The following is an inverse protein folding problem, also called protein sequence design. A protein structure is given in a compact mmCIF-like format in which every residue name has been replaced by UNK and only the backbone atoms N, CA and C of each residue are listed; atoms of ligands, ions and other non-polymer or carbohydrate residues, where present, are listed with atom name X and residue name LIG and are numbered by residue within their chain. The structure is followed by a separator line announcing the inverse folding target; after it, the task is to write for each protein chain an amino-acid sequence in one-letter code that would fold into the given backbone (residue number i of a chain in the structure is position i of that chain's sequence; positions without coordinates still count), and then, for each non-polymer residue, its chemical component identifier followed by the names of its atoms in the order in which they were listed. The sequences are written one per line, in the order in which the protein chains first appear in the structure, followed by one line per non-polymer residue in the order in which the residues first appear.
data_IF_317937390231
#
_entry.id   IF_317937390231
#
_cell.length_a   1.000
_cell.length_b   1.000
_cell.length_c   1.000
_cell.angle_alpha   90.00
_cell.angle_beta   90.00
_cell.angle_gamma   90.00
#
_symmetry.space_group_name_H-M   'P 1'
#
loop_
_entity.id
_entity.type
_entity.pdbx_description
1 polymer ?
#
# COMPACT_ATOMS: atom_id res chain seq x y z
N UNK A 1 -6.61 -3.91 14.28
CA UNK A 1 -5.48 -4.27 14.55
C UNK A 1 -4.66 -2.85 14.59
N UNK A 2 -3.64 -2.14 15.62
CA UNK A 2 -3.38 -0.91 15.63
C UNK A 2 -1.95 -1.47 15.53
N UNK A 3 -1.06 -0.53 14.32
CA UNK A 3 0.01 -0.48 13.88
C UNK A 3 1.06 0.13 14.96
N UNK A 4 1.41 -0.67 16.01
CA UNK A 4 2.03 -0.20 17.28
C UNK A 4 3.40 -0.87 16.96
N UNK A 5 4.45 0.42 17.11
CA UNK A 5 6.04 0.01 16.85
C UNK A 5 6.68 0.07 15.19
N UNK A 6 5.50 0.05 14.49
CA UNK A 6 6.11 0.23 12.94
C UNK A 6 6.09 2.16 12.67
N UNK A 7 6.63 1.76 11.89
CA UNK A 7 7.18 3.56 11.04
C UNK A 7 6.34 3.27 9.57
N UNK A 8 5.84 4.40 9.40
CA UNK A 8 6.19 4.62 7.69
C UNK A 8 7.27 5.62 7.41
N UNK A 9 7.96 4.65 6.74
CA UNK A 9 9.15 5.17 6.01
C UNK A 9 9.37 5.74 4.65
N UNK A 10 7.62 5.54 3.74
CA UNK A 10 7.79 6.51 2.81
C UNK A 10 5.98 6.44 2.07
N UNK A 11 5.78 7.78 1.55
CA UNK A 11 4.33 7.69 0.78
C UNK A 11 4.63 8.04 -0.50
N UNK A 12 3.86 7.81 -1.74
CA UNK A 12 3.55 7.80 -2.68
C UNK A 12 2.19 7.95 -3.27
N UNK A 13 2.30 8.49 -4.59
CA UNK A 13 0.97 8.90 -4.82
C UNK A 13 1.44 8.43 -6.90
N UNK A 14 0.60 7.37 -7.05
CA UNK A 14 0.12 7.11 -8.24
C UNK A 14 -0.26 8.12 -8.89
N UNK A 15 0.05 8.43 -10.22
CA UNK A 15 -0.54 9.42 -11.05
C UNK A 15 -0.96 9.18 -12.36
N UNK A 16 -0.06 8.20 -12.77
CA UNK A 16 -0.76 7.00 -14.21
C UNK A 16 0.02 6.01 -14.04
N UNK A 17 -1.00 5.12 -14.81
CA UNK A 17 -1.05 3.84 -14.57
C UNK A 17 0.62 3.21 -15.50
N UNK A 18 1.45 4.22 -15.71
CA UNK A 18 2.50 3.85 -16.67
C UNK A 18 3.75 5.09 -16.08
N UNK A 19 3.15 5.86 -15.20
CA UNK A 19 4.22 7.06 -14.94
C UNK A 19 4.72 6.51 -13.54
N UNK A 20 5.74 6.59 -13.12
CA UNK A 20 6.71 6.72 -12.12
C UNK A 20 5.56 6.88 -11.06
N UNK A 21 6.05 6.87 -9.92
CA UNK A 21 5.31 6.81 -8.68
C UNK A 21 5.44 8.29 -7.99
N UNK A 22 5.29 9.46 -7.64
CA UNK A 22 5.52 10.58 -7.35
C UNK A 22 5.57 10.13 -6.12
N UNK A 23 6.94 10.50 -5.26
CA UNK A 23 7.55 10.74 -3.70
C UNK A 23 6.65 11.95 -2.84
N UNK A 24 6.08 11.82 -2.00
CA UNK A 24 5.84 12.84 -0.94
C UNK A 24 6.06 12.38 0.51
N UNK A 25 6.42 14.03 1.11
CA UNK A 25 7.06 13.52 2.68
C UNK A 25 5.30 13.56 3.15
N UNK A 26 4.43 14.67 2.65
CA UNK A 26 3.10 13.68 3.74
C UNK A 26 2.06 13.63 2.01
N UNK A 27 1.03 12.99 2.80
CA UNK A 27 -0.12 12.79 2.07
C UNK A 27 -1.54 13.40 3.02
N UNK A 28 -3.01 13.54 2.36
CA UNK A 28 -4.07 13.52 3.08
C UNK A 28 -4.43 12.54 2.86
N UNK A 29 -5.23 11.44 3.59
CA UNK A 29 -6.58 10.42 3.38
C UNK A 29 -7.44 10.98 3.79
N UNK A 30 -8.55 10.35 3.02
CA UNK A 30 -9.82 11.21 2.23
C UNK A 30 -11.11 9.69 2.72
N UNK A 31 -11.58 10.05 3.69
CA UNK A 31 -12.45 9.10 4.69
C UNK A 31 -13.03 8.41 3.46
N UNK A 32 -13.24 7.16 2.92
CA UNK A 32 -13.75 6.38 2.26
C UNK A 32 -13.61 6.58 0.75
N UNK A 33 -12.33 7.55 0.14
CA UNK A 33 -11.75 7.83 -1.11
C UNK A 33 -10.37 7.05 -1.16
N UNK A 34 -9.94 7.16 -0.89
CA UNK A 34 -8.31 6.91 -0.52
C UNK A 34 -7.42 8.22 -0.04
N UNK A 35 -6.60 8.16 -1.44
CA UNK A 35 -5.24 9.12 -0.89
C UNK A 35 -5.96 10.50 -2.04
N UNK A 36 -5.55 11.53 -1.11
CA UNK A 36 -5.67 12.78 -2.16
C UNK A 36 -4.06 12.74 -3.12
N UNK A 37 -4.83 12.99 -4.51
CA UNK A 37 -4.03 13.09 -5.55
C UNK A 37 -3.66 11.85 -6.77
N UNK A 38 -3.82 10.72 -5.56
CA UNK A 38 -3.54 9.46 -6.34
C UNK A 38 -4.36 9.00 -7.42
N UNK A 39 -4.29 8.24 -8.17
CA UNK A 39 -5.74 7.97 -9.02
C UNK A 39 -5.93 6.57 -9.09
N UNK A 40 -6.25 6.13 -7.87
CA UNK A 40 -7.14 5.24 -7.18
C UNK A 40 -8.19 5.42 -6.36
N UNK A 41 -7.90 6.93 -6.07
CA UNK A 41 -8.99 7.80 -5.21
C UNK A 41 -10.34 7.59 -5.93
N UNK A 42 -11.31 7.84 -5.26
CA UNK A 42 -13.03 7.22 -5.57
C UNK A 42 -13.55 8.40 -5.04
N UNK A 43 -13.90 9.29 -5.84
CA UNK A 43 -14.92 10.34 -4.64
C UNK A 43 -16.14 10.03 -4.33
N UNK A 44 -16.17 9.03 -5.39
CA UNK A 44 -17.71 8.36 -5.58
C UNK A 44 -17.67 7.77 -4.18
N UNK A 45 -17.12 6.84 -4.07
CA UNK A 45 -16.64 5.73 -2.61
C UNK A 45 -16.87 4.70 -3.22
N UNK A 46 -16.71 4.47 -4.84
CA UNK A 46 -16.77 2.99 -5.33
C UNK A 46 -14.80 2.34 -5.21
N UNK A 47 -15.11 1.41 -5.52
CA UNK A 47 -13.24 0.41 -5.41
C UNK A 47 -12.80 0.71 -4.05
N UNK A 48 -13.34 0.25 -2.93
CA UNK A 48 -13.28 0.18 -1.90
C UNK A 48 -11.83 -0.64 -1.21
N UNK A 49 -12.25 -1.84 -2.07
CA UNK A 49 -10.73 -2.89 -1.74
C UNK A 49 -10.08 -2.62 -2.76
N UNK A 50 -9.73 -1.20 -3.45
CA UNK A 50 -8.17 -1.36 -3.77
C UNK A 50 -8.16 0.61 -3.72
N UNK A 51 -8.23 1.16 -2.80
CA UNK A 51 -7.91 2.72 -2.75
C UNK A 51 -6.28 2.66 -2.15
N UNK A 52 -6.06 1.71 -1.46
CA UNK A 52 -4.29 2.47 -0.48
C UNK A 52 -3.64 1.05 -0.92
N UNK A 53 -3.06 0.31 -1.45
CA UNK A 53 -1.32 -0.26 -1.14
C UNK A 53 -0.28 0.08 -0.10
N UNK A 54 -0.15 -0.95 0.56
CA UNK A 54 0.73 -0.95 1.76
C UNK A 54 1.79 -1.87 1.43
N UNK A 55 2.79 -1.51 1.74
CA UNK A 55 3.84 -2.90 1.69
C UNK A 55 4.85 -2.18 2.52
N UNK A 56 5.57 -3.31 3.19
CA UNK A 56 6.65 -3.71 4.08
C UNK A 56 7.91 -3.59 3.72
N UNK A 57 8.92 -2.96 4.61
CA UNK A 57 10.18 -2.85 3.42
C UNK A 57 10.86 -3.69 3.72
N UNK A 58 10.17 -4.86 4.88
CA UNK A 58 11.58 -5.87 5.33
C UNK A 58 11.03 -7.09 4.07
N UNK A 59 9.90 -7.13 3.04
CA UNK A 59 9.66 -7.78 1.94
C UNK A 59 10.42 -7.11 1.26
N UNK A 60 10.07 -5.96 0.74
CA UNK A 60 11.16 -4.87 -0.16
C UNK A 60 12.85 -5.86 -0.66
N UNK A 61 13.21 -5.77 0.81
CA UNK A 61 14.79 -5.40 1.18
C UNK A 61 14.90 -7.19 0.73
N UNK A 62 13.78 -8.52 1.25
CA UNK A 62 14.16 -9.69 0.91
C UNK A 62 14.19 -10.29 -0.55
N UNK A 63 13.78 -9.54 -1.31
CA UNK A 63 13.11 -9.54 -3.08
C UNK A 63 14.36 -8.73 -3.48
N UNK A 64 15.39 -7.80 -2.95
CA UNK A 64 16.32 -7.17 -3.63
C UNK A 64 15.88 -6.42 -4.48
N UNK A 65 14.27 -5.38 -3.98
CA UNK A 65 13.31 -4.43 -4.52
C UNK A 65 13.94 -3.18 -4.34
N UNK A 66 13.39 -1.79 -4.72
CA UNK A 66 13.81 -0.38 -4.02
C UNK A 66 12.00 0.00 -3.53
N UNK A 67 12.22 0.82 -2.07
CA UNK A 67 10.48 1.24 -2.24
C UNK A 67 10.21 2.30 -3.52
N UNK A 68 8.93 1.53 -3.66
CA UNK A 68 8.38 1.95 -4.90
C UNK A 68 8.18 1.27 -5.99
N UNK A 69 9.24 0.26 -5.89
CA UNK A 69 9.43 -0.90 -7.04
C UNK A 69 8.04 -1.49 -7.07
N UNK A 70 6.99 -1.80 -6.50
CA UNK A 70 5.51 -2.54 -6.52
C UNK A 70 4.61 -1.75 -6.62
N UNK A 71 5.09 -0.31 -6.51
CA UNK A 71 4.08 0.87 -7.20
C UNK A 71 3.10 0.64 -5.67
N UNK A 72 3.76 0.46 -4.37
CA UNK A 72 2.97 0.84 -2.95
C UNK A 72 2.60 2.35 -2.72
N UNK A 73 1.50 2.64 -2.25
CA UNK A 73 1.11 4.00 -1.65
C UNK A 73 2.51 4.08 -0.20
N UNK A 74 1.97 3.62 0.40
CA UNK A 74 2.28 3.69 1.73
C UNK A 74 3.31 2.55 2.51
N UNK A 75 4.93 3.06 2.51
CA UNK A 75 5.96 1.81 2.54
C UNK A 75 5.79 2.14 4.20
N UNK A 76 5.77 0.48 5.32
CA UNK A 76 5.85 1.00 6.30
C UNK A 76 7.38 0.03 7.11
N UNK A 77 7.74 -0.15 8.48
CA UNK A 77 8.91 -0.76 8.75
C UNK A 77 8.56 -0.91 10.08
N UNK A 78 8.56 -2.60 10.41
CA UNK A 78 8.51 -2.93 11.82
C UNK A 78 7.25 -3.70 11.70
N UNK A 79 6.38 -4.03 10.75
CA UNK A 79 5.04 -4.61 10.49
C UNK A 79 5.11 -5.90 10.19
N UNK A 80 4.68 -6.70 10.84
CA UNK A 80 4.62 -8.46 10.38
C UNK A 80 3.03 -8.38 9.51
N UNK A 81 3.48 -8.48 7.96
CA UNK A 81 2.18 -8.21 7.05
C UNK A 81 1.85 -10.08 7.11
N UNK A 82 2.16 -10.86 7.26
CA UNK A 82 1.71 -12.10 7.54
C UNK A 82 0.62 -12.79 8.58
N UNK A 83 0.45 -11.77 9.00
CA UNK A 83 -0.75 -11.56 10.20
C UNK A 83 -1.65 -11.17 10.07
N UNK A 84 -1.87 -10.03 8.77
CA UNK A 84 -2.99 -9.43 7.94
C UNK A 84 -3.96 -9.99 7.36
N UNK A 85 -4.93 -9.58 7.58
CA UNK A 85 -6.01 -10.43 6.86
C UNK A 85 -7.38 -9.65 6.69
N UNK A 86 -8.34 -9.80 5.82
CA UNK A 86 -9.27 -8.85 5.75
C UNK A 86 -9.98 -8.67 6.74
N UNK A 87 -10.35 -7.20 6.93
CA UNK A 87 -11.22 -6.78 7.75
C UNK A 87 -10.41 -6.05 9.41
N UNK A 88 -8.93 -6.52 9.38
CA UNK A 88 -8.32 -6.01 10.33
C UNK A 88 -7.96 -4.50 9.79
N UNK A 89 -7.68 -3.78 10.86
CA UNK A 89 -7.79 -2.51 10.87
C UNK A 89 -6.29 -1.74 11.58
N UNK A 90 -5.70 -1.27 10.87
CA UNK A 90 -4.43 -0.20 11.19
C UNK A 90 -4.53 1.08 11.52
N UNK A 91 -4.08 1.52 12.22
CA UNK A 91 -3.84 3.11 12.70
C UNK A 91 -2.89 3.50 12.31
N UNK A 92 -2.84 4.70 11.61
CA UNK A 92 -1.42 5.32 11.10
C UNK A 92 -1.60 6.57 11.90
N UNK A 93 -0.40 7.24 12.55
CA UNK A 93 -0.52 8.28 13.55
C UNK A 93 -1.99 8.56 13.94
N UNK A 94 -2.48 9.58 14.50
CA UNK A 94 -3.23 9.69 15.64
C UNK A 94 -4.70 10.08 14.89
N UNK A 95 -4.96 9.95 13.61
CA UNK A 95 -5.69 9.78 13.30
C UNK A 95 -6.76 8.91 11.91
N UNK A 96 -5.67 8.38 11.16
CA UNK A 96 -6.02 7.56 10.25
C UNK A 96 -5.95 6.38 10.16
N UNK A 97 -7.27 6.05 10.04
CA UNK A 97 -7.73 4.05 10.33
C UNK A 97 -7.49 3.52 8.74
N UNK A 98 -6.75 2.54 8.32
CA UNK A 98 -7.08 1.88 7.19
C UNK A 98 -7.71 0.39 7.33
N UNK A 99 -8.67 0.17 6.71
CA UNK A 99 -9.59 -1.85 7.02
C UNK A 99 -8.61 -2.39 5.96
N UNK A 100 -8.01 -3.66 6.49
CA UNK A 100 -7.14 -4.35 5.51
C UNK A 100 -8.37 -4.88 4.52
N UNK A 101 -8.34 -4.82 3.33
CA UNK A 101 -9.26 -5.46 2.31
C UNK A 101 -8.62 -7.10 2.04
N UNK A 102 -7.56 -7.60 1.38
CA UNK A 102 -7.10 -8.07 0.89
C UNK A 102 -5.51 -8.51 0.93
N UNK A 103 -4.98 -8.82 0.25
CA UNK A 103 -3.48 -8.85 -0.48
C UNK A 103 -3.36 -8.68 -1.84
N UNK A 104 -2.29 -7.81 -2.01
CA UNK A 104 -2.31 -7.65 -3.45
C UNK A 104 -1.85 -8.91 -4.63
N UNK A 105 -2.91 -8.46 -5.24
CA UNK A 105 -2.01 -9.81 -6.13
C UNK A 105 -0.86 -9.56 -7.16
N UNK A 106 0.49 -10.14 -7.42
CA UNK A 106 1.03 -9.13 -8.55
C UNK A 106 0.45 -9.24 -9.73
N UNK A 107 0.97 -8.62 -10.41
CA UNK A 107 0.66 -8.40 -12.12
C UNK A 107 1.89 -8.47 -12.72
N UNK A 108 1.53 -8.69 -14.03
CA UNK A 108 2.81 -9.31 -15.18
C UNK A 108 3.96 -7.72 -14.88
N UNK A 109 3.21 -6.46 -14.39
CA UNK A 109 4.48 -5.58 -14.26
C UNK A 109 5.70 -5.78 -13.57
N UNK A 110 5.69 -7.00 -12.42
CA UNK A 110 6.58 -7.48 -11.73
C UNK A 110 7.70 -8.22 -12.44
N UNK A 111 7.03 -8.65 -13.55
CA UNK A 111 7.92 -9.66 -14.11
C UNK A 111 8.95 -8.64 -15.23
N UNK A 112 8.58 -7.35 -15.27
CA UNK A 112 9.08 -5.84 -16.14
C UNK A 112 10.33 -5.68 -15.53
N UNK A 113 9.93 -5.86 -13.84
CA UNK A 113 11.15 -5.30 -12.81
C UNK A 113 12.18 -6.58 -12.94
N UNK A 114 11.67 -7.96 -12.83
CA UNK A 114 12.90 -9.04 -12.84
C UNK A 114 12.34 -10.05 -13.49
N UNK A 115 12.60 -11.35 -14.35
CA UNK A 115 11.84 -12.01 -14.34
C UNK A 115 11.29 -13.17 -13.31
N UNK A 116 10.47 -13.77 -13.37
CA UNK A 116 10.16 -14.34 -12.75
C UNK A 116 9.54 -13.81 -11.33
N UNK A 117 9.41 -12.56 -10.94
CA UNK A 117 9.25 -11.67 -9.70
C UNK A 117 7.79 -11.83 -9.30
N UNK A 118 7.22 -12.10 -10.24
CA UNK A 118 5.83 -12.03 -10.42
C UNK A 118 4.98 -13.48 -9.79
N UNK A 119 5.94 -14.53 -9.89
CA UNK A 119 5.57 -15.64 -9.14
C UNK A 119 6.12 -15.75 -7.83
N UNK A 120 7.25 -14.76 -7.43
CA UNK A 120 8.51 -14.94 -6.30
C UNK A 120 7.32 -14.26 -5.34
N UNK A 121 6.91 -13.27 -5.53
CA UNK A 121 5.85 -12.12 -4.77
C UNK A 121 4.33 -12.53 -4.57
N UNK A 122 4.28 -13.64 -5.04
CA UNK A 122 2.72 -14.23 -4.88
C UNK A 122 2.54 -14.33 -3.15
N UNK A 123 1.56 -13.60 -2.64
CA UNK A 123 1.26 -13.57 -1.47
C UNK A 123 1.73 -12.88 -0.64
N UNK A 124 3.17 -11.90 -1.32
CA UNK A 124 3.71 -11.29 -0.95
C UNK A 124 4.12 -9.65 -1.20
N UNK A 125 2.97 -9.30 -1.94
CA UNK A 125 3.05 -7.81 -2.78
C UNK A 125 2.68 -6.42 -1.80
N UNK A 126 2.35 -7.28 -0.79
CA UNK A 126 1.63 -6.19 0.00
C UNK A 126 0.48 -6.11 0.12
N UNK A 127 -0.31 -5.43 0.89
CA UNK A 127 -1.79 -5.76 1.62
C UNK A 127 -2.56 -4.26 0.86
N UNK A 128 -3.77 -4.63 0.48
CA UNK A 128 -4.93 -3.44 -0.10
C UNK A 128 -5.86 -3.09 1.25
N UNK A 129 -5.90 -1.67 1.01
CA UNK A 129 -6.91 -1.07 2.10
C UNK A 129 -7.54 -0.02 2.09
N UNK A 130 -8.48 0.12 2.31
CA UNK A 130 -9.86 1.08 2.58
C UNK A 130 -9.62 1.77 3.49
N UNK A 131 -9.72 3.48 3.27
CA UNK A 131 -9.81 4.90 3.86
C UNK A 131 -10.82 4.60 5.35
N UNK A 132 -10.84 3.69 6.22
CA UNK A 132 -11.66 3.79 6.87
C UNK A 132 -12.11 5.23 7.73
N UNK A 133 -10.80 5.78 7.64
CA UNK A 133 -10.80 7.47 8.37
C UNK A 133 -9.76 7.74 8.13
N UNK A 134 -10.26 9.20 7.36
CA UNK A 134 -8.94 9.87 7.13
C UNK A 134 -8.27 10.84 8.08
N UNK A 135 -7.05 11.65 7.43
CA UNK A 135 -6.23 12.87 8.20
C UNK A 135 -5.34 12.72 7.10
#
# INVERSE_FOLDING_TARGET
MTMTGATVVGIRLCVGSRDPMKTVDDATVITGEGIEGDRHRRADGRRTQRQILLMDRETIGKFELQDGDVRENITVEGMDFSTLKDGDKVSIGSEVILRITGDCEPCSRMDELREGLKDELDGQRGMLAFAEKGG
#
